data_IF_782302422377
#
_entry.id   IF_782302422377
#
_cell.length_a   1.000
_cell.length_b   1.000
_cell.length_c   1.000
_cell.angle_alpha   90.00
_cell.angle_beta   90.00
_cell.angle_gamma   90.00
#
_symmetry.space_group_name_H-M   'P 1'
#
loop_
_entity.id
_entity.type
_entity.pdbx_description
1 polymer ?
#
# COMPACT_ATOMS: atom_id res chain seq x y z
N UNK A 1 -22.22 -15.16 -2.27
CA UNK A 1 -21.30 -14.86 -0.98
C UNK A 1 -19.98 -16.09 -0.40
N UNK A 2 -20.44 -17.03 0.01
CA UNK A 2 -19.24 -17.96 0.01
C UNK A 2 -18.48 -18.26 -1.45
N UNK A 3 -19.41 -18.63 -2.23
CA UNK A 3 -18.55 -19.22 -3.54
C UNK A 3 -17.54 -18.22 -4.05
N UNK A 4 -18.48 -16.39 -4.04
CA UNK A 4 -17.57 -15.75 -4.94
C UNK A 4 -16.00 -15.65 -4.26
N UNK A 5 -16.45 -15.50 -2.49
CA UNK A 5 -15.11 -15.64 -2.06
C UNK A 5 -13.87 -16.90 -2.49
N UNK A 6 -14.52 -17.88 -2.62
CA UNK A 6 -13.52 -18.76 -3.19
C UNK A 6 -13.22 -18.45 -4.05
N UNK A 7 -13.99 -18.18 -5.55
CA UNK A 7 -13.42 -18.27 -6.51
C UNK A 7 -12.03 -16.75 -6.79
N UNK A 8 -12.45 -15.78 -6.19
CA UNK A 8 -11.38 -14.84 -5.34
C UNK A 8 -10.34 -15.39 -4.78
N UNK A 9 -10.02 -16.19 -4.21
CA UNK A 9 -9.13 -16.76 -3.75
C UNK A 9 -8.62 -17.44 -4.52
N UNK A 10 -8.75 -18.59 -5.17
CA UNK A 10 -8.70 -19.24 -6.40
C UNK A 10 -7.88 -18.35 -7.71
N UNK A 11 -8.12 -16.95 -7.52
CA UNK A 11 -7.62 -15.96 -8.53
C UNK A 11 -6.09 -16.06 -8.77
N UNK A 12 -5.27 -16.35 -7.24
CA UNK A 12 -4.10 -15.72 -6.80
C UNK A 12 -3.60 -17.55 -6.31
N UNK A 13 -1.41 -16.98 -6.64
CA UNK A 13 -0.95 -18.45 -6.25
C UNK A 13 -0.52 -18.58 -4.97
N UNK A 14 -0.10 -16.73 -4.86
CA UNK A 14 0.62 -16.00 -3.71
C UNK A 14 -0.26 -14.67 -3.19
N UNK A 15 -0.73 -14.74 -1.99
CA UNK A 15 -0.73 -13.43 -1.10
C UNK A 15 0.56 -12.95 -0.15
N UNK A 16 1.09 -11.50 -0.55
CA UNK A 16 2.27 -10.74 0.16
C UNK A 16 1.35 -9.84 0.88
N UNK A 17 1.80 -9.97 2.49
CA UNK A 17 1.39 -8.85 3.01
C UNK A 17 2.14 -7.42 3.40
N UNK A 18 2.54 -6.81 2.91
CA UNK A 18 3.13 -5.36 3.14
C UNK A 18 4.20 -5.44 1.47
N UNK A 19 3.93 -4.09 1.23
CA UNK A 19 5.02 -3.80 0.30
C UNK A 19 6.28 -3.54 0.75
N UNK A 20 6.71 -3.31 1.64
CA UNK A 20 8.01 -2.83 1.70
C UNK A 20 9.54 -3.70 0.92
N UNK A 21 10.66 -3.03 1.58
CA UNK A 21 11.96 -3.49 0.78
C UNK A 21 11.68 -5.05 0.78
N UNK A 22 11.35 -5.88 1.85
CA UNK A 22 10.86 -7.47 1.14
C UNK A 22 9.82 -7.95 0.45
N UNK A 23 8.93 -7.58 0.95
CA UNK A 23 7.86 -8.01 0.24
C UNK A 23 7.35 -7.17 -0.90
N UNK A 24 7.43 -6.60 -1.56
CA UNK A 24 7.68 -5.95 -2.69
C UNK A 24 9.12 -6.11 -4.20
N UNK A 25 9.90 -7.30 -3.03
CA UNK A 25 11.35 -7.70 -3.90
C UNK A 25 10.37 -9.65 -4.31
N UNK A 26 9.99 -10.01 -3.54
CA UNK A 26 9.61 -10.95 -3.43
C UNK A 26 8.33 -11.45 -4.45
N UNK A 27 7.24 -10.31 -3.96
CA UNK A 27 6.63 -10.18 -4.78
C UNK A 27 6.60 -10.03 -6.82
N UNK A 28 7.62 -9.20 -6.71
CA UNK A 28 7.99 -8.75 -7.98
C UNK A 28 8.72 -9.84 -8.58
N UNK A 29 9.59 -10.91 -7.77
CA UNK A 29 10.32 -12.18 -8.34
C UNK A 29 9.04 -13.45 -8.67
N UNK A 30 8.21 -13.52 -8.02
CA UNK A 30 6.98 -14.09 -7.75
C UNK A 30 6.38 -13.72 -9.72
N UNK A 31 5.87 -12.74 -9.82
CA UNK A 31 5.06 -12.70 -10.67
C UNK A 31 6.28 -12.48 -11.84
N UNK A 32 7.41 -12.20 -11.81
CA UNK A 32 8.05 -12.81 -13.12
C UNK A 32 8.96 -13.92 -13.93
N UNK A 33 8.42 -14.93 -12.53
CA UNK A 33 8.05 -16.35 -12.38
C UNK A 33 6.77 -16.77 -12.93
N UNK A 34 5.97 -16.15 -13.44
CA UNK A 34 4.25 -16.54 -13.65
C UNK A 34 3.10 -15.82 -12.56
N UNK A 35 3.49 -16.21 -11.53
CA UNK A 35 2.87 -16.34 -10.74
C UNK A 35 1.78 -15.32 -10.56
N UNK A 36 -0.10 -15.52 -9.99
CA UNK A 36 -0.72 -14.69 -10.04
C UNK A 36 -0.73 -14.06 -8.34
N UNK A 37 -0.18 -12.53 -8.17
CA UNK A 37 0.29 -12.28 -6.93
C UNK A 37 -1.01 -11.51 -6.47
N UNK A 38 -1.17 -11.59 -5.39
CA UNK A 38 -1.97 -10.30 -4.35
C UNK A 38 -1.35 -9.83 -3.70
N UNK A 39 -1.02 -8.09 -3.62
CA UNK A 39 -0.43 -7.71 -2.26
C UNK A 39 -0.87 -7.28 -1.49
N UNK A 40 -1.00 -6.82 -0.33
CA UNK A 40 -1.81 -5.98 0.40
C UNK A 40 -0.87 -5.12 1.26
N UNK A 41 -1.32 -3.72 1.02
CA UNK A 41 -0.39 -2.57 2.08
C UNK A 41 -1.22 -1.69 2.72
N UNK A 42 -1.05 -1.04 4.18
CA UNK A 42 -1.76 -0.39 4.86
C UNK A 42 -1.50 0.77 4.81
N UNK A 43 -0.60 1.50 3.64
CA UNK A 43 -0.14 2.35 3.21
C UNK A 43 -1.55 3.21 2.63
N UNK A 44 -1.69 4.66 2.35
CA UNK A 44 -2.33 4.91 1.56
C UNK A 44 -2.43 5.64 0.12
N UNK A 45 -2.90 5.45 -0.92
CA UNK A 45 -2.91 5.97 -2.11
C UNK A 45 -1.90 6.89 -2.16
N UNK A 46 -0.67 6.81 -2.35
CA UNK A 46 0.05 8.12 -2.50
C UNK A 46 -0.09 9.21 -3.79
N UNK A 47 -1.01 8.99 -4.24
CA UNK A 47 -2.04 9.88 -4.99
C UNK A 47 -2.53 10.64 -4.51
N UNK A 48 -3.37 9.93 -3.30
CA UNK A 48 -4.42 10.84 -3.00
C UNK A 48 -4.02 10.15 -1.31
N UNK A 49 -3.09 10.79 -0.72
CA UNK A 49 -2.85 11.16 0.71
C UNK A 49 -3.95 11.27 1.54
N UNK A 50 -4.23 10.86 2.39
CA UNK A 50 -5.33 11.31 3.85
C UNK A 50 -4.21 12.80 3.72
N UNK A 51 -5.71 13.74 4.01
CA UNK A 51 -5.02 14.85 4.65
C UNK A 51 -4.13 14.85 5.63
N UNK A 52 -3.07 15.75 6.04
CA UNK A 52 -2.00 15.44 6.75
C UNK A 52 -0.68 14.26 6.81
N UNK A 53 -1.31 13.42 6.12
CA UNK A 53 0.13 12.48 6.18
C UNK A 53 1.46 12.58 5.47
N UNK A 54 1.34 14.04 4.43
CA UNK A 54 2.68 13.77 3.94
C UNK A 54 3.70 14.55 4.37
N UNK A 55 4.86 14.55 4.41
CA UNK A 55 6.14 15.13 4.59
C UNK A 55 6.29 16.78 4.36
N UNK A 56 4.64 17.23 4.30
CA UNK A 56 5.12 18.71 3.91
C UNK A 56 6.02 19.45 4.39
N UNK A 57 6.86 19.73 4.11
CA UNK A 57 7.32 21.27 4.40
C UNK A 57 6.24 22.15 4.69
N UNK A 58 5.17 22.14 4.45
CA UNK A 58 4.08 23.53 4.10
C UNK A 58 3.78 23.22 5.92
N UNK A 59 3.90 21.94 6.05
CA UNK A 59 2.91 21.85 7.91
C UNK A 59 3.56 22.52 9.00
N UNK A 60 4.61 23.27 8.49
CA UNK A 60 5.46 24.20 9.44
C UNK A 60 5.18 25.51 9.06
N UNK A 61 4.38 26.14 7.89
CA UNK A 61 4.46 27.33 7.77
C UNK A 61 2.42 27.92 7.80
N UNK A 62 2.33 26.86 8.42
CA UNK A 62 0.67 26.87 9.01
C UNK A 62 0.94 27.31 10.55
N UNK A 63 1.66 26.71 11.44
CA UNK A 63 2.09 27.07 12.94
C UNK A 63 2.64 28.75 12.72
N UNK A 64 1.34 30.04 12.55
CA UNK A 64 2.13 31.04 13.22
C UNK A 64 2.51 30.62 14.74
N UNK A 65 3.57 31.14 14.77
CA UNK A 65 3.91 31.49 16.64
C UNK A 65 3.36 32.79 16.81
N UNK A 66 2.66 32.44 18.26
CA UNK A 66 2.03 33.57 19.16
C UNK A 66 2.58 34.73 18.29
N UNK A 67 1.81 35.78 18.19
CA UNK A 67 1.97 37.42 17.96
C UNK A 67 2.70 37.63 19.46
N UNK A 68 3.94 37.92 19.67
CA UNK A 68 4.70 38.88 20.46
C UNK A 68 3.97 40.21 20.84
#
# INVERSE_FOLDING_TARGET
>A
MSEEAHNFIDSFDYIVVGSGAGGGTLAARLAEGGARVLVLEAGSDPKNPPPGHGHDRLALSQIRPPAR
#
